data_IF_373014679952
#
_entry.id   IF_373014679952
#
_cell.length_a   1.000
_cell.length_b   1.000
_cell.length_c   1.000
_cell.angle_alpha   90.00
_cell.angle_beta   90.00
_cell.angle_gamma   90.00
#
_symmetry.space_group_name_H-M   'P 1'
#
loop_
_entity.id
_entity.type
_entity.pdbx_description
1 polymer ?
#
# COMPACT_ATOMS: atom_id res chain seq x y z
N UNK A 1 3.77 -11.15 -10.04
CA UNK A 1 4.99 -11.84 -9.01
C UNK A 1 5.22 -10.13 -9.07
N UNK A 2 5.21 -9.90 -7.68
CA UNK A 2 5.64 -8.27 -7.35
C UNK A 2 6.92 -8.10 -8.23
N UNK A 3 6.97 -6.57 -8.70
CA UNK A 3 8.30 -6.20 -9.21
C UNK A 3 9.22 -5.73 -8.23
N UNK A 4 8.58 -5.25 -6.99
CA UNK A 4 9.20 -4.40 -5.67
C UNK A 4 9.31 -5.54 -4.63
N UNK A 5 10.48 -5.51 -3.79
CA UNK A 5 10.27 -6.55 -2.48
C UNK A 5 9.38 -5.35 -1.39
N UNK A 6 8.96 -6.20 -0.51
CA UNK A 6 8.09 -5.32 0.44
C UNK A 6 9.09 -4.34 1.07
N UNK A 7 9.72 -4.27 1.35
CA UNK A 7 10.77 -2.94 2.03
C UNK A 7 10.77 -1.65 0.68
N UNK A 8 11.12 -2.41 -0.58
CA UNK A 8 10.45 -1.11 -1.09
C UNK A 8 9.51 -0.43 -1.27
N UNK A 9 8.09 -1.42 -1.30
CA UNK A 9 6.78 -1.01 -1.36
C UNK A 9 6.08 -0.27 0.32
N UNK A 10 7.24 -0.31 1.13
CA UNK A 10 7.03 0.13 2.25
C UNK A 10 7.18 1.30 2.49
N UNK A 11 8.39 1.48 1.51
CA UNK A 11 8.89 3.27 1.61
C UNK A 11 8.20 3.57 0.51
N UNK A 12 7.74 3.41 -0.84
CA UNK A 12 6.84 4.00 -1.60
C UNK A 12 5.73 4.47 -0.62
N UNK A 13 4.98 3.66 0.19
CA UNK A 13 3.89 4.02 0.74
C UNK A 13 3.86 5.09 2.42
N UNK A 14 5.12 5.28 2.61
CA UNK A 14 5.67 6.32 3.55
C UNK A 14 5.46 7.60 2.32
N UNK A 15 5.99 7.30 1.40
CA UNK A 15 6.23 8.49 0.74
C UNK A 15 4.52 9.22 0.45
N UNK A 16 3.64 8.49 0.41
CA UNK A 16 1.80 8.64 0.28
C UNK A 16 1.08 8.72 1.72
N UNK A 17 2.06 8.97 2.60
CA UNK A 17 1.48 9.21 3.96
C UNK A 17 0.73 7.61 4.45
N UNK A 18 1.47 6.79 3.77
CA UNK A 18 0.46 5.49 4.09
C UNK A 18 1.16 4.33 4.82
N UNK A 19 0.84 3.42 5.24
CA UNK A 19 1.56 2.58 5.91
C UNK A 19 0.77 1.14 5.67
N UNK A 20 1.82 0.21 5.31
CA UNK A 20 1.40 -1.46 5.18
C UNK A 20 1.66 -2.12 6.35
N UNK A 21 0.75 -2.94 6.58
CA UNK A 21 0.50 -3.79 8.01
C UNK A 21 0.51 -5.65 7.82
N UNK A 22 1.13 -6.18 7.80
CA UNK A 22 0.80 -7.00 7.63
C UNK A 22 0.28 -8.46 8.38
N UNK A 23 -1.21 -8.90 8.11
CA UNK A 23 -1.90 -9.90 9.16
C UNK A 23 -1.53 -11.16 8.77
N UNK A 24 -1.14 -11.53 9.91
CA UNK A 24 -0.56 -12.85 10.08
C UNK A 24 -2.05 -14.29 9.95
N UNK A 25 -3.09 -13.54 10.57
CA UNK A 25 -4.62 -14.25 10.70
C UNK A 25 -5.09 -14.47 9.49
N UNK A 26 -5.06 -13.42 8.58
CA UNK A 26 -5.86 -13.50 7.48
C UNK A 26 -4.66 -13.25 6.28
N UNK A 27 -3.23 -14.04 6.51
CA UNK A 27 -2.18 -13.57 5.56
C UNK A 27 -2.55 -13.35 4.11
N UNK A 28 -2.79 -11.50 4.58
CA UNK A 28 -2.52 -10.70 3.43
C UNK A 28 -2.19 -9.42 4.26
N UNK A 29 -1.91 -8.15 3.54
CA UNK A 29 -1.51 -7.36 3.58
C UNK A 29 -2.36 -5.87 3.45
N UNK A 30 -2.32 -5.03 4.33
CA UNK A 30 -3.55 -3.63 4.77
C UNK A 30 -2.80 -2.80 4.05
N UNK A 31 -3.08 -1.69 3.73
CA UNK A 31 -2.65 -0.51 3.63
C UNK A 31 -3.61 0.50 3.83
N UNK A 32 -3.20 1.22 5.28
CA UNK A 32 -3.75 2.44 6.11
C UNK A 32 -3.25 3.20 6.23
N UNK A 33 -4.24 4.29 6.20
CA UNK A 33 -3.51 5.85 6.39
C UNK A 33 -3.34 5.85 7.64
N UNK A 34 -1.87 6.11 8.01
CA UNK A 34 -1.98 5.91 9.88
C UNK A 34 -2.42 7.55 10.52
N UNK A 35 -2.41 8.49 10.20
CA UNK A 35 -3.67 9.61 11.10
C UNK A 35 -4.66 9.56 11.27
N UNK A 36 -5.48 8.54 10.49
CA UNK A 36 -6.77 8.29 10.68
C UNK A 36 -7.02 6.90 10.86
N UNK A 37 -6.51 6.34 10.69
CA UNK A 37 -6.31 4.69 11.22
C UNK A 37 -7.37 3.86 10.24
N UNK A 38 -7.37 4.69 9.42
CA UNK A 38 -8.37 4.15 7.98
C UNK A 38 -7.95 2.84 7.07
N UNK A 39 -8.52 2.21 6.48
CA UNK A 39 -8.05 1.18 5.60
C UNK A 39 -7.85 1.99 3.95
N UNK A 40 -7.13 2.45 3.23
CA UNK A 40 -6.80 2.97 2.24
C UNK A 40 -7.26 2.27 1.25
N UNK A 41 -7.26 1.26 0.82
CA UNK A 41 -7.65 0.51 -0.32
C UNK A 41 -8.03 -1.05 0.15
N UNK A 42 -8.94 -1.35 -1.31
CA UNK A 42 -9.72 -2.95 -0.75
C UNK A 42 -9.23 -3.26 -2.09
N UNK A 43 -9.15 -4.86 -2.01
CA UNK A 43 -9.61 -5.18 -0.85
C UNK A 43 -8.82 -5.46 0.74
N UNK A 44 -9.96 -5.36 1.98
CA UNK A 44 -8.83 -5.07 3.44
C UNK A 44 -7.62 -6.00 3.04
N UNK A 45 -7.73 -7.27 2.66
CA UNK A 45 -6.17 -7.77 2.94
C UNK A 45 -6.03 -8.18 1.22
N UNK A 46 -4.47 -7.82 1.03
CA UNK A 46 -4.02 -7.89 -0.23
C UNK A 46 -2.97 -8.50 -0.25
N UNK A 47 -2.54 -9.59 -1.85
CA UNK A 47 -1.17 -9.66 -2.04
C UNK A 47 -0.10 -8.50 -1.69
N UNK A 48 0.83 -8.93 -1.67
CA UNK A 48 2.23 -8.34 -2.42
C UNK A 48 1.95 -7.44 -3.93
N UNK A 49 1.21 -8.02 -4.84
CA UNK A 49 1.24 -7.36 -5.78
C UNK A 49 -0.12 -6.62 -5.93
N UNK A 50 -1.41 -6.66 -5.31
CA UNK A 50 -2.40 -5.78 -5.17
C UNK A 50 -1.79 -4.12 -4.74
N UNK A 51 -1.27 -5.08 -3.57
CA UNK A 51 -0.43 -3.36 -2.90
C UNK A 51 0.37 -2.48 -4.25
N UNK A 52 1.34 -3.35 -4.96
CA UNK A 52 2.24 -2.15 -5.63
C UNK A 52 1.21 -2.13 -7.06
N UNK A 53 0.10 -2.49 -7.26
CA UNK A 53 -0.52 -1.82 -7.98
C UNK A 53 -1.64 -0.69 -7.36
N UNK A 54 -1.69 -0.72 -6.30
CA UNK A 54 -2.67 0.56 -5.74
C UNK A 54 -1.31 1.68 -5.23
N UNK A 55 -0.32 1.08 -4.96
CA UNK A 55 0.89 2.19 -4.70
C UNK A 55 1.30 2.53 -6.32
N UNK A 56 1.01 2.11 -7.14
CA UNK A 56 0.98 2.57 -8.65
C UNK A 56 0.05 3.77 -8.92
N UNK A 57 -1.31 3.08 -8.65
CA UNK A 57 -2.51 4.47 -8.67
C UNK A 57 -2.01 5.64 -7.90
N UNK A 58 -2.15 5.08 -6.88
CA UNK A 58 -2.23 6.51 -5.89
C UNK A 58 -0.59 7.32 -6.10
N UNK A 59 0.73 6.70 -6.89
CA UNK A 59 1.38 7.44 -6.82
C UNK A 59 1.34 8.34 -8.06
N UNK A 60 0.58 7.95 -9.17
CA UNK A 60 -0.39 8.46 -10.74
C UNK A 60 -0.73 9.30 -10.07
N UNK A 61 -1.67 9.92 -9.22
CA UNK A 61 -2.86 10.40 -8.56
C UNK A 61 -1.93 11.48 -8.18
N UNK A 62 -0.99 11.22 -7.52
CA UNK A 62 0.12 12.55 -6.68
C UNK A 62 0.76 12.98 -7.76
N UNK A 63 1.22 12.56 -8.72
CA UNK A 63 1.80 13.27 -9.42
C UNK A 63 1.07 13.91 -10.88
N UNK A 64 0.13 14.10 -10.73
CA UNK A 64 -1.00 14.42 -11.63
C UNK A 64 -0.68 16.26 -11.44
N UNK A 65 -0.52 16.57 -10.06
CA UNK A 65 -0.72 17.81 -9.67
C UNK A 65 0.67 18.18 -10.08
N UNK A 66 1.71 18.21 -10.36
CA UNK A 66 3.42 18.46 -10.78
C UNK A 66 3.57 19.34 -11.76
#
# INVERSE_FOLDING_TARGET
>A
MTRDPLWKLRRRAEKLDLRIIYDRKNDGFILVDPVTNVVAAYPTFMTLEQVEEWLDELEKDGNSND
#
